data_IF_376344181207
#
_entry.id   IF_376344181207
#
_cell.length_a   1.000
_cell.length_b   1.000
_cell.length_c   1.000
_cell.angle_alpha   90.00
_cell.angle_beta   90.00
_cell.angle_gamma   90.00
#
_symmetry.space_group_name_H-M   'P 1'
#
loop_
_entity.id
_entity.type
_entity.pdbx_description
1 polymer ?
#
# COMPACT_ATOMS: atom_id res chain seq x y z
N UNK A 1 -27.14 -22.46 5.53
CA UNK A 1 -25.56 -22.87 6.72
C UNK A 1 -24.71 -22.59 5.77
N UNK A 2 -23.69 -21.50 5.63
CA UNK A 2 -22.42 -21.33 5.05
C UNK A 2 -21.62 -22.33 6.42
N UNK A 3 -20.89 -23.52 5.90
CA UNK A 3 -19.59 -23.68 6.27
C UNK A 3 -18.51 -23.11 7.01
N UNK A 4 -18.37 -22.41 8.14
CA UNK A 4 -17.12 -21.49 8.29
C UNK A 4 -16.05 -22.52 8.14
N UNK A 5 -15.46 -21.71 7.03
CA UNK A 5 -13.79 -22.28 6.32
C UNK A 5 -13.00 -22.34 7.64
N UNK A 6 -12.43 -23.31 8.21
CA UNK A 6 -11.50 -23.09 8.89
C UNK A 6 -10.12 -22.39 8.99
N UNK A 7 -9.35 -21.37 9.81
CA UNK A 7 -8.25 -21.01 9.45
C UNK A 7 -6.98 -21.98 8.40
N UNK A 8 -7.12 -23.39 9.29
CA UNK A 8 -6.38 -24.02 8.87
C UNK A 8 -6.72 -24.15 7.25
N UNK A 9 -7.93 -23.99 6.41
CA UNK A 9 -8.03 -24.75 5.26
C UNK A 9 -8.22 -23.43 4.33
N UNK A 10 -8.12 -22.25 4.96
CA UNK A 10 -7.62 -20.74 4.45
C UNK A 10 -6.47 -20.74 3.74
N UNK A 11 -5.51 -20.90 4.65
CA UNK A 11 -3.86 -21.27 5.09
C UNK A 11 -3.85 -21.75 3.53
N UNK A 12 -4.13 -23.23 3.68
CA UNK A 12 -4.05 -24.26 2.59
C UNK A 12 -4.47 -23.74 1.45
N UNK A 13 -5.60 -23.27 1.21
CA UNK A 13 -6.16 -22.61 -0.03
C UNK A 13 -5.06 -21.67 -0.76
N UNK A 14 -4.88 -20.76 0.27
CA UNK A 14 -3.56 -19.87 -0.10
C UNK A 14 -2.46 -20.46 -0.24
N UNK A 15 -1.80 -21.27 0.18
CA UNK A 15 -1.06 -21.79 -0.42
C UNK A 15 -0.94 -22.32 -1.70
N UNK A 16 -1.92 -23.75 -1.75
CA UNK A 16 -2.22 -23.81 -3.25
C UNK A 16 -2.50 -23.06 -4.05
N UNK A 17 -2.89 -22.26 -4.01
CA UNK A 17 -3.03 -20.95 -5.10
C UNK A 17 -1.48 -20.23 -5.08
N UNK A 18 -0.51 -20.06 -4.09
CA UNK A 18 0.72 -19.37 -3.91
C UNK A 18 1.13 -20.37 -5.16
N UNK A 19 1.41 -21.75 -4.60
CA UNK A 19 2.28 -22.42 -5.10
C UNK A 19 2.13 -23.27 -6.23
N UNK A 20 0.96 -23.24 -7.15
CA UNK A 20 0.36 -22.90 -8.30
C UNK A 20 0.92 -21.89 -9.52
N UNK A 21 0.18 -20.72 -8.85
CA UNK A 21 0.99 -19.36 -9.59
C UNK A 21 2.69 -19.41 -9.92
N UNK A 22 3.36 -19.75 -8.70
CA UNK A 22 4.89 -19.69 -9.10
C UNK A 22 5.20 -21.02 -10.19
N UNK A 23 4.84 -22.18 -9.86
CA UNK A 23 4.98 -22.82 -10.71
C UNK A 23 4.64 -22.68 -12.20
N UNK A 24 3.59 -21.77 -12.61
CA UNK A 24 2.97 -21.19 -14.01
C UNK A 24 4.12 -20.16 -13.93
N UNK A 25 5.01 -19.57 -13.08
CA UNK A 25 5.45 -18.46 -13.35
C UNK A 25 4.63 -16.87 -13.53
N UNK A 26 3.66 -17.00 -12.84
CA UNK A 26 2.92 -15.53 -12.49
C UNK A 26 3.05 -15.46 -11.47
N UNK A 27 3.39 -15.97 -10.30
CA UNK A 27 3.58 -14.73 -9.24
C UNK A 27 5.00 -15.27 -8.52
N UNK A 28 5.31 -14.25 -7.25
CA UNK A 28 6.58 -14.37 -6.78
C UNK A 28 7.85 -13.79 -7.97
N UNK A 29 7.69 -13.29 -8.99
CA UNK A 29 9.38 -13.93 -9.69
C UNK A 29 9.87 -12.66 -9.61
N UNK A 30 11.33 -12.45 -9.57
CA UNK A 30 12.54 -12.05 -9.43
C UNK A 30 13.12 -11.83 -10.65
N UNK A 31 13.42 -10.37 -11.17
CA UNK A 31 13.82 -10.00 -12.09
C UNK A 31 15.37 -9.98 -12.10
N UNK A 32 15.91 -10.41 -13.17
CA UNK A 32 17.72 -10.90 -13.04
C UNK A 32 18.46 -9.06 -13.29
N UNK A 33 17.81 -8.37 -13.27
CA UNK A 33 17.75 -6.84 -14.06
C UNK A 33 18.83 -6.35 -12.61
N UNK A 34 20.04 -5.39 -12.56
CA UNK A 34 20.84 -4.71 -11.84
C UNK A 34 20.75 -3.62 -11.48
N UNK A 35 19.75 -2.72 -12.89
CA UNK A 35 19.18 -1.36 -13.04
C UNK A 35 17.61 -1.65 -13.42
N UNK A 36 16.94 -0.31 -12.94
CA UNK A 36 15.07 -0.34 -13.16
C UNK A 36 15.99 0.42 -14.16
N UNK A 37 15.08 0.06 -15.73
CA UNK A 37 14.86 1.39 -16.42
C UNK A 37 13.05 1.58 -16.94
N UNK A 38 12.41 1.27 -16.15
CA UNK A 38 11.40 2.07 -15.62
C UNK A 38 10.12 0.98 -16.64
N UNK A 39 10.57 0.54 -17.56
CA UNK A 39 9.99 -0.19 -18.68
C UNK A 39 9.42 -1.57 -18.79
N UNK A 40 10.88 -1.69 -18.87
CA UNK A 40 11.43 -3.30 -19.20
C UNK A 40 11.74 -4.05 -18.10
N UNK A 41 12.07 -5.15 -17.63
CA UNK A 41 12.22 -5.98 -16.63
C UNK A 41 12.06 -7.42 -17.42
N UNK A 42 13.51 -8.25 -16.87
CA UNK A 42 13.80 -9.58 -17.83
C UNK A 42 13.90 -10.26 -16.55
N UNK A 43 12.93 -11.59 -16.99
CA UNK A 43 12.87 -12.63 -16.35
C UNK A 43 13.05 -14.07 -16.78
N UNK A 44 13.66 -14.94 -16.47
CA UNK A 44 13.40 -16.46 -17.43
C UNK A 44 14.63 -16.11 -18.36
N UNK A 45 15.49 -14.95 -18.72
CA UNK A 45 15.93 -14.85 -20.18
C UNK A 45 15.01 -14.12 -20.78
N UNK A 46 13.89 -14.07 -20.23
CA UNK A 46 13.13 -13.25 -21.61
C UNK A 46 12.95 -11.72 -21.17
N UNK A 47 12.58 -10.57 -21.86
CA UNK A 47 12.87 -9.45 -21.85
C UNK A 47 11.09 -9.11 -21.86
N UNK A 48 10.52 -8.42 -21.02
CA UNK A 48 9.20 -8.41 -20.64
C UNK A 48 8.93 -7.16 -20.62
N UNK A 49 7.46 -6.52 -21.05
CA UNK A 49 7.14 -5.06 -20.28
C UNK A 49 6.63 -4.90 -18.91
N UNK A 50 7.34 -3.78 -17.79
CA UNK A 50 6.84 -3.88 -16.85
C UNK A 50 5.16 -3.67 -16.47
N UNK A 51 4.24 -4.51 -16.23
CA UNK A 51 3.30 -3.57 -15.89
C UNK A 51 2.83 -3.63 -14.42
N UNK A 52 3.76 -4.65 -13.47
CA UNK A 52 3.56 -4.67 -12.33
C UNK A 52 3.88 -3.25 -11.27
N UNK A 53 4.28 -2.40 -11.80
CA UNK A 53 4.49 -1.15 -11.24
C UNK A 53 3.51 -0.25 -11.21
N UNK A 54 3.19 0.62 -9.97
CA UNK A 54 2.64 1.48 -9.23
C UNK A 54 3.09 3.09 -10.15
N UNK A 55 4.18 2.84 -10.98
CA UNK A 55 4.84 4.37 -11.48
C UNK A 55 4.19 4.82 -12.22
N UNK A 56 3.09 5.23 -12.16
CA UNK A 56 2.38 6.09 -13.86
C UNK A 56 3.22 7.05 -14.63
N UNK A 57 3.93 7.79 -13.52
CA UNK A 57 4.71 9.21 -14.05
C UNK A 57 6.33 8.62 -14.38
N UNK A 58 6.59 7.48 -14.33
CA UNK A 58 7.98 7.06 -14.12
C UNK A 58 9.04 7.84 -13.53
N UNK A 59 8.30 8.30 -12.29
CA UNK A 59 9.29 9.37 -11.35
C UNK A 59 10.19 8.51 -10.42
N UNK A 60 10.34 7.30 -10.12
CA UNK A 60 10.88 6.56 -9.90
C UNK A 60 12.16 6.19 -10.01
N UNK A 61 12.03 6.33 -11.49
CA UNK A 61 14.14 6.60 -11.79
C UNK A 61 14.49 8.45 -12.21
N UNK A 62 13.51 9.19 -12.01
CA UNK A 62 14.16 10.79 -11.95
C UNK A 62 15.13 11.25 -11.30
N UNK A 63 16.33 11.18 -11.85
CA UNK A 63 17.39 11.70 -11.32
C UNK A 63 17.35 12.54 -10.55
N UNK A 64 16.40 13.95 -10.37
CA UNK A 64 16.44 14.84 -9.23
C UNK A 64 15.52 14.09 -7.95
N UNK A 65 14.90 13.34 -8.44
CA UNK A 65 14.35 13.17 -6.99
C UNK A 65 15.31 11.77 -6.27
N UNK A 66 16.07 10.86 -7.08
CA UNK A 66 17.16 10.22 -6.72
C UNK A 66 18.13 11.35 -5.95
N UNK A 67 18.73 12.27 -6.53
CA UNK A 67 19.31 12.95 -5.90
C UNK A 67 19.16 13.81 -4.53
N UNK A 68 17.69 14.02 -4.26
CA UNK A 68 16.91 15.12 -3.61
C UNK A 68 17.04 13.55 -2.39
N UNK A 69 16.70 12.28 -2.65
CA UNK A 69 16.65 10.85 -1.87
C UNK A 69 18.07 11.09 -1.15
N UNK A 70 19.45 10.95 -1.73
CA UNK A 70 20.50 11.07 -1.68
C UNK A 70 20.82 12.22 -0.22
N UNK A 71 20.63 13.37 0.04
CA UNK A 71 20.92 14.74 0.05
C UNK A 71 20.30 14.70 1.60
N UNK A 72 18.98 13.90 1.14
CA UNK A 72 17.80 13.53 2.71
C UNK A 72 18.86 12.99 3.27
N UNK A 73 19.50 11.25 3.15
CA UNK A 73 20.04 10.75 3.74
C UNK A 73 21.42 10.81 4.14
N UNK A 74 22.00 11.84 3.35
CA UNK A 74 23.05 12.06 3.82
C UNK A 74 22.60 13.29 5.00
N UNK A 75 21.80 14.23 4.74
CA UNK A 75 21.45 15.41 6.08
C UNK A 75 20.90 14.50 6.90
N UNK A 76 20.06 13.72 7.14
CA UNK A 76 19.41 12.90 8.34
C UNK A 76 19.55 11.58 8.33
N UNK A 77 20.08 10.50 7.53
CA UNK A 77 20.41 9.52 7.92
C UNK A 77 19.16 8.96 7.26
N UNK A 78 19.51 7.64 7.92
CA UNK A 78 18.58 6.70 7.18
C UNK A 78 17.26 6.72 8.04
N UNK A 79 17.48 7.14 9.27
CA UNK A 79 16.39 6.87 10.26
C UNK A 79 16.16 8.10 11.30
N UNK A 80 15.41 9.03 11.20
CA UNK A 80 15.25 10.27 12.09
C UNK A 80 14.23 9.62 13.26
N UNK A 81 13.75 9.38 13.59
CA UNK A 81 12.90 9.35 14.69
C UNK A 81 11.86 7.85 15.09
N UNK A 82 11.72 7.57 15.95
CA UNK A 82 10.70 6.38 16.22
C UNK A 82 9.07 6.57 15.82
N UNK A 83 8.98 7.74 16.14
CA UNK A 83 8.00 8.29 15.69
C UNK A 83 7.58 9.34 15.49
N UNK A 84 6.79 9.71 14.48
CA UNK A 84 6.55 11.17 14.13
C UNK A 84 5.61 11.88 15.17
N UNK A 85 4.20 11.15 16.35
CA UNK A 85 4.04 11.64 17.54
C UNK A 85 4.66 12.65 18.39
N UNK A 86 6.17 11.93 18.51
CA UNK A 86 7.29 12.50 19.49
C UNK A 86 8.20 14.05 18.47
N UNK A 87 9.02 13.50 17.34
CA UNK A 87 9.28 14.26 16.57
C UNK A 87 9.30 13.96 14.73
N UNK A 88 9.32 15.10 14.03
CA UNK A 88 8.92 15.01 12.41
C UNK A 88 10.12 15.65 11.53
N UNK A 89 10.86 14.65 10.93
CA UNK A 89 11.51 16.03 10.11
C UNK A 89 11.25 16.54 9.30
N UNK A 90 11.93 17.58 9.00
CA UNK A 90 11.35 18.83 8.52
C UNK A 90 10.48 18.86 6.99
N UNK A 91 11.33 18.17 6.28
CA UNK A 91 10.53 16.98 4.91
C UNK A 91 9.57 17.02 5.23
N UNK A 92 9.07 16.42 5.94
CA UNK A 92 7.67 16.03 6.54
C UNK A 92 6.64 17.61 6.00
N UNK A 93 6.74 18.34 7.22
CA UNK A 93 6.15 19.32 6.93
C UNK A 93 6.08 20.26 5.71
N UNK A 94 7.56 20.25 4.62
CA UNK A 94 7.08 20.86 3.70
C UNK A 94 6.38 19.99 2.76
N UNK A 95 6.48 18.73 2.24
CA UNK A 95 5.61 17.97 1.67
C UNK A 95 4.50 17.95 2.15
N UNK A 96 3.70 18.32 3.03
CA UNK A 96 2.30 18.28 3.40
C UNK A 96 1.69 18.96 3.14
N UNK A 97 2.52 20.35 3.53
CA UNK A 97 2.25 22.01 2.43
C UNK A 97 1.90 21.93 1.12
N UNK A 98 3.35 21.65 0.74
CA UNK A 98 3.14 21.31 -1.10
C UNK A 98 1.65 20.42 -1.29
N UNK A 99 1.84 19.15 -1.05
CA UNK A 99 0.58 18.69 -1.64
C UNK A 99 -0.98 19.03 -0.99
N UNK A 100 -0.79 19.70 0.04
CA UNK A 100 -1.79 20.16 0.58
C UNK A 100 -2.35 21.23 -0.04
N UNK A 101 -1.75 22.25 -0.80
CA UNK A 101 -1.47 22.81 -2.32
C UNK A 101 -2.66 22.52 -3.22
N UNK A 102 -2.00 21.20 -3.78
CA UNK A 102 -2.13 20.66 -4.79
C UNK A 102 -3.80 20.13 -4.75
N UNK A 103 -3.85 19.58 -3.69
CA UNK A 103 -5.32 19.30 -2.96
C UNK A 103 -6.71 19.71 -2.38
N UNK A 104 -5.92 21.18 -2.10
CA UNK A 104 -6.64 22.37 -1.40
C UNK A 104 -7.12 21.89 -0.15
N UNK A 105 -6.66 20.82 0.31
CA UNK A 105 -6.82 19.93 1.58
C UNK A 105 -5.63 19.69 2.45
N UNK A 106 -6.03 19.53 3.64
CA UNK A 106 -5.20 19.42 4.92
C UNK A 106 -4.61 17.39 4.60
N UNK A 107 -3.28 17.64 4.64
CA UNK A 107 -2.56 16.43 4.28
C UNK A 107 -1.66 15.61 5.45
N UNK A 108 -1.48 14.20 5.71
CA UNK A 108 -1.66 13.94 6.29
C UNK A 108 -0.23 12.67 5.83
N UNK A 109 0.91 12.69 5.80
CA UNK A 109 1.79 11.91 4.90
C UNK A 109 1.97 10.40 6.01
N UNK A 110 1.87 9.66 5.55
CA UNK A 110 2.10 8.12 5.82
C UNK A 110 3.29 7.31 5.39
N UNK A 111 4.13 6.46 6.05
CA UNK A 111 5.21 5.36 5.70
C UNK A 111 4.05 5.04 4.29
N UNK A 112 3.18 3.91 4.68
CA UNK A 112 2.00 3.60 3.59
C UNK A 112 1.16 3.98 3.58
N UNK A 113 0.33 3.96 2.61
CA UNK A 113 -1.29 4.34 2.33
C UNK A 113 -2.23 2.86 3.43
N UNK A 114 -1.73 2.09 3.03
CA UNK A 114 -2.33 1.09 4.08
C UNK A 114 -2.22 1.34 5.66
N UNK A 115 -0.68 1.71 6.13
CA UNK A 115 -0.74 2.58 7.66
C UNK A 115 -2.06 3.33 7.79
N UNK A 116 -1.88 4.44 6.40
CA UNK A 116 -2.89 5.57 6.49
C UNK A 116 -4.21 5.10 6.74
N UNK A 117 -4.79 4.30 5.97
CA UNK A 117 -5.79 3.67 6.18
C UNK A 117 -6.38 2.93 7.37
N UNK A 118 -5.61 1.94 8.18
CA UNK A 118 -5.35 1.24 9.43
C UNK A 118 -5.67 2.57 10.43
N UNK A 119 -4.95 3.88 10.39
CA UNK A 119 -4.93 5.24 11.46
C UNK A 119 -6.32 5.62 11.46
N UNK A 120 -6.70 6.16 9.96
CA UNK A 120 -7.99 7.12 9.70
C UNK A 120 -9.44 6.75 9.40
N UNK A 121 -9.49 5.30 9.58
CA UNK A 121 -10.71 4.62 9.21
C UNK A 121 -11.30 4.80 11.13
N UNK A 122 -10.37 3.87 11.35
CA UNK A 122 -10.92 4.15 13.08
C UNK A 122 -12.05 5.17 13.73
N UNK A 123 -10.46 6.08 13.33
CA UNK A 123 -10.99 7.58 13.70
C UNK A 123 -12.26 8.23 13.12
N UNK A 124 -12.31 7.73 11.91
CA UNK A 124 -13.71 8.29 11.12
C UNK A 124 -14.65 7.69 11.29
N UNK A 125 -14.96 6.69 12.11
CA UNK A 125 -16.13 6.17 11.84
C UNK A 125 -16.75 5.98 13.79
N UNK A 126 -18.17 6.36 13.69
CA UNK A 126 -18.29 6.76 15.53
C UNK A 126 -19.30 5.27 15.83
N UNK A 127 -19.54 5.00 16.96
CA UNK A 127 -20.69 4.01 17.35
C UNK A 127 -22.36 4.30 16.88
N UNK A 128 -22.98 3.89 15.96
CA UNK A 128 -23.73 3.86 15.21
C UNK A 128 -24.14 4.32 13.81
N UNK A 129 -22.27 4.45 13.20
CA UNK A 129 -22.46 4.45 12.36
C UNK A 129 -22.55 3.14 11.31
N UNK A 130 -22.24 3.49 9.68
CA UNK A 130 -22.31 1.93 9.26
C UNK A 130 -21.10 1.89 8.17
N UNK A 131 -20.31 1.28 7.87
CA UNK A 131 -19.36 1.30 6.37
C UNK A 131 -19.80 0.58 5.47
N UNK A 132 -19.92 1.47 4.38
CA UNK A 132 -20.34 0.62 3.17
C UNK A 132 -19.35 0.33 2.41
N UNK A 133 -18.65 -0.93 1.94
CA UNK A 133 -17.45 -1.08 0.95
C UNK A 133 -17.69 -1.85 -0.45
N UNK A 134 -17.38 -0.60 -1.70
CA UNK A 134 -16.96 -1.51 -3.05
C UNK A 134 -16.48 -3.05 -2.63
N UNK A 135 -17.09 -4.11 -3.78
CA UNK A 135 -16.96 -5.34 -3.44
C UNK A 135 -15.37 -5.59 -3.72
N UNK A 136 -14.94 -4.35 -4.79
CA UNK A 136 -13.81 -4.18 -4.91
C UNK A 136 -12.42 -3.22 -4.60
N UNK A 137 -12.87 -3.07 -3.04
CA UNK A 137 -12.34 -2.40 -2.68
C UNK A 137 -10.83 -2.76 -1.95
N UNK A 138 -9.53 -2.08 -2.06
CA UNK A 138 -8.72 -2.15 -1.96
C UNK A 138 -8.28 -3.20 -0.40
N UNK A 139 -7.70 -4.27 -0.30
CA UNK A 139 -7.43 -4.85 0.98
C UNK A 139 -7.19 -4.04 2.16
N UNK A 140 -6.15 -2.67 1.75
CA UNK A 140 -6.18 -1.68 2.87
C UNK A 140 -6.86 -0.78 3.82
N UNK A 141 -8.00 -1.09 3.03
CA UNK A 141 -9.39 -0.68 3.18
C UNK A 141 -10.42 -1.89 3.94
N UNK A 142 -10.50 -2.82 3.04
CA UNK A 142 -11.33 -3.92 3.71
C UNK A 142 -10.74 -4.58 5.12
N UNK A 143 -9.71 -4.46 5.57
CA UNK A 143 -8.78 -4.77 6.64
C UNK A 143 -9.51 -3.89 8.38
N UNK A 144 -8.80 -2.15 8.08
CA UNK A 144 -9.76 -1.58 8.67
C UNK A 144 -11.05 -1.35 8.77
N UNK A 145 -12.02 -1.53 8.19
CA UNK A 145 -13.34 -1.41 8.09
C UNK A 145 -13.93 -3.07 9.10
N UNK A 146 -13.09 -4.10 8.94
CA UNK A 146 -13.52 -5.51 9.34
C UNK A 146 -13.03 -5.19 10.88
N UNK A 147 -12.15 -4.77 10.79
CA UNK A 147 -11.81 -4.28 12.56
C UNK A 147 -12.63 -3.38 13.35
N UNK A 148 -13.61 -2.74 12.70
CA UNK A 148 -14.76 -1.94 13.32
C UNK A 148 -15.63 -3.00 13.63
N UNK A 149 -15.89 -3.39 12.32
CA UNK A 149 -17.14 -4.62 12.41
C UNK A 149 -17.09 -5.52 13.77
N UNK A 150 -15.76 -5.86 14.10
CA UNK A 150 -15.53 -6.75 15.47
C UNK A 150 -16.19 -5.42 16.76
N UNK A 151 -15.85 -4.52 16.53
CA UNK A 151 -16.25 -3.44 17.40
C UNK A 151 -17.57 -2.87 17.56
N UNK A 152 -18.50 -3.73 16.68
CA UNK A 152 -20.13 -3.29 16.67
C UNK A 152 -20.48 -2.39 15.78
N UNK A 153 -19.62 -1.56 14.44
CA UNK A 153 -19.86 -1.60 13.30
C UNK A 153 -20.64 -1.96 12.56
N UNK A 154 -21.73 -1.53 11.96
CA UNK A 154 -22.49 -2.75 10.79
C UNK A 154 -21.25 -2.08 9.57
N UNK A 155 -20.83 -3.20 8.84
CA UNK A 155 -20.04 -3.18 7.29
C UNK A 155 -21.05 -3.77 6.83
N UNK A 156 -21.18 -3.30 5.75
CA UNK A 156 -21.79 -4.27 4.36
C UNK A 156 -20.43 -3.90 3.10
N UNK A 157 -21.51 -5.01 1.96
CA UNK A 157 -20.56 -4.92 1.07
C UNK A 157 -21.37 -4.75 0.30
N UNK A 158 -21.40 -3.46 -0.93
CA UNK A 158 -21.86 -3.30 -2.36
C UNK A 158 -21.50 -4.06 -3.28
N UNK A 159 -22.28 -4.23 -4.21
CA UNK A 159 -21.79 -5.09 -5.47
C UNK A 159 -21.29 -3.79 -6.56
N UNK A 160 -19.77 -3.97 -6.74
CA UNK A 160 -19.02 -3.08 -7.64
C UNK A 160 -20.13 -2.96 -8.88
N UNK A 161 -20.13 -2.05 -9.66
CA UNK A 161 -20.73 -2.06 -11.26
C UNK A 161 -20.07 -2.24 -12.05
#
# INVERSE_FOLDING_TARGET
MKKSTNYFDFVSLVNDFIEKGRREHILQLYTEDEFLDGRFIHIDRKQLINFGSCSYLGLEIDDRLKAAAIDAIQRYGVQYSSSRSSVSGPLYKELEELVGKIFEAPILLTPTITLGHQAVIPIAVESGDAILLDQQVHASVQYPAKNMQLQGVSVSVIRHN
#
